data_IF_327186787471
#
_entry.id   IF_327186787471
#
_cell.length_a   1.000
_cell.length_b   1.000
_cell.length_c   1.000
_cell.angle_alpha   90.00
_cell.angle_beta   90.00
_cell.angle_gamma   90.00
#
_symmetry.space_group_name_H-M   'P 1'
#
loop_
_entity.id
_entity.type
_entity.pdbx_description
1 polymer ?
#
# COMPACT_ATOMS: atom_id res chain seq x y z
N UNK A 1 -12.80 8.16 -28.93
CA UNK A 1 -11.50 8.61 -28.05
C UNK A 1 -13.25 9.56 -26.57
N UNK A 2 -14.30 10.22 -26.95
CA UNK A 2 -15.03 10.36 -25.77
C UNK A 2 -15.59 8.92 -25.09
N UNK A 3 -15.70 7.97 -25.66
CA UNK A 3 -15.95 6.55 -24.84
C UNK A 3 -15.00 6.24 -24.29
N UNK A 4 -13.60 5.73 -24.51
CA UNK A 4 -12.61 5.91 -23.64
C UNK A 4 -12.42 7.01 -22.56
N UNK A 5 -12.95 7.92 -22.54
CA UNK A 5 -12.91 8.76 -21.43
C UNK A 5 -13.53 8.56 -20.19
N UNK A 6 -15.37 8.09 -21.07
CA UNK A 6 -16.62 7.88 -20.16
C UNK A 6 -16.41 6.72 -19.19
N UNK A 7 -15.79 5.57 -19.93
CA UNK A 7 -15.12 4.47 -19.20
C UNK A 7 -14.11 5.33 -18.17
N UNK A 8 -12.86 5.61 -18.32
CA UNK A 8 -12.52 6.09 -17.30
C UNK A 8 -12.73 6.52 -15.95
N UNK A 9 -13.61 7.79 -16.46
CA UNK A 9 -14.47 7.96 -15.52
C UNK A 9 -15.10 7.14 -14.74
N UNK A 10 -16.07 6.62 -15.31
CA UNK A 10 -16.40 5.47 -14.59
C UNK A 10 -15.91 4.98 -13.67
N UNK A 11 -14.86 3.85 -14.26
CA UNK A 11 -13.71 3.40 -13.48
C UNK A 11 -13.27 3.76 -12.32
N UNK A 12 -13.10 4.96 -12.36
CA UNK A 12 -12.44 6.28 -11.23
C UNK A 12 -12.88 6.64 -9.95
N UNK A 13 -14.38 6.46 -10.38
CA UNK A 13 -15.31 6.43 -9.77
C UNK A 13 -16.33 5.53 -8.81
N UNK A 14 -15.93 4.20 -9.46
CA UNK A 14 -16.27 3.35 -9.23
C UNK A 14 -15.22 2.53 -8.11
N UNK A 15 -13.69 2.87 -8.30
CA UNK A 15 -12.63 2.20 -7.70
C UNK A 15 -12.68 3.12 -6.47
N UNK A 16 -12.74 4.40 -6.16
CA UNK A 16 -12.97 5.43 -5.55
C UNK A 16 -13.91 4.52 -4.30
N UNK A 17 -14.77 4.62 -4.47
CA UNK A 17 -16.09 4.37 -3.86
C UNK A 17 -15.94 2.70 -3.43
N UNK A 18 -15.34 2.04 -3.78
CA UNK A 18 -14.99 0.35 -3.53
C UNK A 18 -13.43 -0.01 -3.05
N UNK A 19 -12.88 0.64 -2.97
CA UNK A 19 -11.49 0.59 -2.29
C UNK A 19 -10.87 1.60 -2.11
N UNK A 20 -10.62 2.85 -2.27
CA UNK A 20 -10.31 4.10 -1.65
C UNK A 20 -11.15 4.15 -0.55
N UNK A 21 -12.32 4.88 -0.61
CA UNK A 21 -13.35 5.25 0.87
C UNK A 21 -13.60 3.77 1.51
N UNK A 22 -13.55 2.97 1.23
CA UNK A 22 -13.53 2.24 1.99
C UNK A 22 -12.28 1.36 2.92
N UNK A 23 -10.99 1.59 2.32
CA UNK A 23 -9.70 1.63 2.91
C UNK A 23 -9.49 2.67 4.19
N UNK A 24 -10.28 3.72 3.43
CA UNK A 24 -9.60 5.32 4.25
C UNK A 24 -10.87 4.93 5.79
N UNK A 25 -12.29 4.62 5.57
CA UNK A 25 -12.83 4.44 6.49
C UNK A 25 -12.93 3.79 7.42
N UNK A 26 -11.96 2.51 6.99
CA UNK A 26 -11.26 1.46 8.12
C UNK A 26 -10.56 1.96 9.19
N UNK A 27 -9.82 3.17 8.75
CA UNK A 27 -9.30 4.05 9.94
C UNK A 27 -9.84 4.95 10.71
N UNK A 28 -10.53 5.23 10.32
CA UNK A 28 -11.25 6.17 11.02
C UNK A 28 -12.84 6.25 12.07
N UNK A 29 -13.92 4.73 11.60
CA UNK A 29 -14.69 4.07 12.08
C UNK A 29 -14.24 3.20 12.74
N UNK A 30 -14.23 3.45 14.23
CA UNK A 30 -14.20 2.08 15.36
C UNK A 30 -15.08 1.17 14.94
N UNK A 31 -14.46 0.12 15.10
CA UNK A 31 -15.39 -1.50 15.03
C UNK A 31 -16.91 -1.89 14.82
N UNK A 32 -17.39 -2.42 13.68
CA UNK A 32 -17.78 -3.51 13.23
C UNK A 32 -18.82 -2.78 12.00
N UNK A 33 -19.43 -1.86 11.61
CA UNK A 33 -19.50 -1.75 10.36
C UNK A 33 -18.35 -1.70 9.09
N UNK A 34 -17.43 -0.84 9.57
CA UNK A 34 -16.02 -0.82 8.37
C UNK A 34 -15.64 -2.11 8.18
N UNK A 35 -15.59 -3.69 9.00
CA UNK A 35 -15.38 -4.65 9.14
C UNK A 35 -16.14 -5.37 7.61
N UNK A 36 -17.27 -4.95 8.02
CA UNK A 36 -18.07 -5.62 6.76
C UNK A 36 -17.81 -4.78 5.15
N UNK A 37 -17.32 -4.06 5.20
CA UNK A 37 -17.23 -2.67 3.41
C UNK A 37 -15.73 -3.28 3.45
N UNK A 38 -14.79 -3.04 4.11
CA UNK A 38 -13.85 -3.42 3.99
C UNK A 38 -12.98 -5.30 3.66
N UNK A 39 -14.01 -5.71 4.31
CA UNK A 39 -14.02 -7.78 3.86
C UNK A 39 -13.59 -7.95 2.56
N UNK A 40 -14.32 -7.35 1.70
CA UNK A 40 -13.96 -7.82 0.09
C UNK A 40 -12.12 -6.96 -0.11
N UNK A 41 -11.58 -6.46 0.36
CA UNK A 41 -10.33 -5.71 0.16
C UNK A 41 -9.55 -6.48 0.74
N UNK A 42 -9.55 -6.95 2.23
CA UNK A 42 -9.44 -7.62 3.10
C UNK A 42 -8.46 -8.87 2.35
N UNK A 43 -10.02 -9.49 1.53
CA UNK A 43 -9.86 -10.52 1.20
C UNK A 43 -8.69 -10.76 0.30
N UNK A 44 -8.61 -9.53 -0.93
CA UNK A 44 -7.75 -9.92 -1.98
C UNK A 44 -6.83 -9.58 -1.59
N UNK A 45 -6.32 -8.83 -0.47
CA UNK A 45 -5.06 -8.62 0.26
C UNK A 45 -4.17 -9.91 0.86
N UNK A 46 -5.13 -11.25 1.49
CA UNK A 46 -4.83 -12.25 2.26
C UNK A 46 -4.86 -13.04 1.05
N UNK A 47 -5.93 -12.77 -0.21
CA UNK A 47 -5.87 -14.06 -1.17
C UNK A 47 -4.26 -14.10 -1.75
N UNK A 48 -3.94 -12.71 -1.91
CA UNK A 48 -2.87 -12.06 -2.53
C UNK A 48 -1.20 -12.64 -1.57
N UNK A 49 -1.32 -12.71 -0.45
CA UNK A 49 -0.50 -13.13 0.66
C UNK A 49 -0.45 -14.70 0.21
N UNK A 50 -1.94 -15.59 0.33
CA UNK A 50 -1.71 -17.08 0.26
C UNK A 50 -1.53 -17.39 -1.18
N UNK A 51 -1.59 -16.90 -1.95
CA UNK A 51 -1.19 -17.01 -3.44
C UNK A 51 1.00 -16.68 -3.45
N UNK A 52 1.15 -15.89 -2.92
CA UNK A 52 2.66 -15.66 -2.42
C UNK A 52 2.89 -17.18 -2.17
N UNK A 53 2.55 -18.00 -0.80
CA UNK A 53 3.03 -18.72 -0.42
C UNK A 53 3.00 -20.09 -1.68
N UNK A 54 2.02 -19.64 -2.21
CA UNK A 54 1.66 -20.85 -3.01
C UNK A 54 3.12 -20.84 -4.18
N UNK A 55 2.96 -19.30 -4.81
CA UNK A 55 3.90 -19.20 -5.57
C UNK A 55 5.37 -19.67 -5.47
N UNK A 56 6.03 -19.28 -3.93
CA UNK A 56 7.26 -19.54 -4.23
C UNK A 56 7.16 -21.09 -3.41
N UNK A 57 6.48 -21.82 -2.83
CA UNK A 57 6.50 -22.92 -2.84
C UNK A 57 6.61 -23.72 -4.55
N UNK A 58 5.88 -23.76 -4.70
CA UNK A 58 6.24 -24.10 -6.32
C UNK A 58 7.73 -24.18 -7.13
N UNK A 59 8.29 -22.97 -7.13
CA UNK A 59 9.62 -22.54 -7.46
C UNK A 59 10.60 -22.89 -6.85
N UNK A 60 10.49 -22.99 -5.37
CA UNK A 60 11.29 -23.89 -4.43
C UNK A 60 11.19 -25.42 -4.07
N UNK A 61 10.42 -25.85 -4.19
CA UNK A 61 10.21 -27.63 -3.97
C UNK A 61 10.79 -28.27 -5.40
N UNK A 62 11.20 -27.74 -6.16
CA UNK A 62 12.42 -28.44 -7.52
C UNK A 62 13.69 -28.39 -6.88
N UNK A 63 14.10 -27.02 -5.90
CA UNK A 63 15.28 -26.92 -5.66
C UNK A 63 16.14 -27.91 -4.66
N UNK A 64 17.41 -28.20 -4.93
CA UNK A 64 17.82 -28.91 -4.11
C UNK A 64 18.05 -28.19 -2.55
N UNK A 65 17.31 -27.54 -1.98
CA UNK A 65 18.10 -27.07 -0.63
C UNK A 65 17.29 -27.22 0.49
N UNK A 66 18.05 -26.98 1.45
CA UNK A 66 17.52 -27.29 3.08
C UNK A 66 16.53 -27.12 3.31
N UNK A 67 15.66 -27.76 4.06
CA UNK A 67 13.83 -27.48 4.39
C UNK A 67 13.56 -26.21 4.97
N UNK A 68 15.03 -25.53 5.97
CA UNK A 68 14.66 -24.33 7.08
C UNK A 68 15.03 -23.55 5.69
N UNK A 69 15.84 -23.55 4.71
CA UNK A 69 15.92 -22.40 4.07
C UNK A 69 14.44 -22.25 2.81
N UNK A 70 13.79 -23.73 2.71
CA UNK A 70 12.92 -23.45 2.04
C UNK A 70 11.80 -22.69 2.24
N UNK A 71 11.40 -23.25 4.09
CA UNK A 71 9.95 -22.99 4.67
C UNK A 71 10.40 -21.45 4.68
N UNK A 72 11.89 -20.12 5.03
CA UNK A 72 11.84 -19.23 5.20
C UNK A 72 11.42 -18.35 3.72
N UNK A 73 11.96 -18.83 2.66
CA UNK A 73 11.68 -18.85 1.55
C UNK A 73 10.08 -18.44 1.10
N UNK A 74 9.22 -19.67 1.63
CA UNK A 74 7.74 -19.83 1.21
C UNK A 74 7.33 -18.69 2.36
N UNK A 75 7.76 -18.32 3.56
CA UNK A 75 7.10 -17.80 4.20
C UNK A 75 7.59 -16.03 3.88
N UNK A 76 8.45 -15.47 3.37
CA UNK A 76 8.96 -14.67 2.70
C UNK A 76 7.81 -14.12 1.40
N UNK A 77 7.18 -15.39 0.30
CA UNK A 77 6.26 -15.33 -0.37
C UNK A 77 4.80 -14.21 -0.02
N UNK A 78 4.16 -14.88 1.12
CA UNK A 78 3.13 -14.35 1.19
C UNK A 78 2.84 -12.64 1.51
N UNK A 79 3.52 -11.99 1.99
CA UNK A 79 4.30 -10.19 2.46
C UNK A 79 4.65 -10.08 1.29
N UNK A 80 5.64 -10.51 0.30
CA UNK A 80 6.05 -10.19 -0.97
C UNK A 80 5.12 -9.91 -2.09
N UNK A 81 4.18 -10.63 -1.97
CA UNK A 81 2.95 -10.79 -2.99
C UNK A 81 1.88 -9.73 -2.55
N UNK A 82 1.58 -9.74 -1.04
CA UNK A 82 0.50 -8.63 -0.36
C UNK A 82 0.83 -7.62 -0.58
N UNK A 83 2.40 -6.97 -1.23
CA UNK A 83 2.89 -5.26 -1.34
C UNK A 83 3.06 -5.69 -2.68
N UNK A 84 3.45 -5.88 -3.77
CA UNK A 84 3.71 -6.32 -5.17
C UNK A 84 2.08 -6.05 -5.50
N UNK A 85 1.11 -6.48 -5.32
CA UNK A 85 0.22 -7.10 -6.22
C UNK A 85 -0.49 -5.33 -6.02
N UNK A 86 -1.05 -4.65 -5.09
CA UNK A 86 -0.90 -3.42 -5.29
C UNK A 86 -0.31 -2.30 -5.81
N UNK A 87 1.20 -2.44 -5.90
CA UNK A 87 2.08 -1.93 -6.10
C UNK A 87 2.33 -1.57 -7.97
N UNK A 88 1.52 -2.94 -8.43
CA UNK A 88 1.95 -3.09 -9.96
C UNK A 88 0.79 -2.06 -10.63
N UNK A 89 -0.29 -1.95 -9.84
CA UNK A 89 -1.54 -0.95 -10.85
C UNK A 89 -0.70 0.36 -10.43
N UNK A 90 0.17 0.70 -9.60
CA UNK A 90 0.48 1.93 -8.89
C UNK A 90 1.57 2.14 -10.07
N UNK A 91 2.79 1.50 -10.44
CA UNK A 91 3.70 1.33 -11.40
C UNK A 91 3.23 1.96 -12.93
N UNK A 92 1.84 1.27 -13.34
CA UNK A 92 1.38 1.14 -14.71
C UNK A 92 0.58 2.15 -14.47
N UNK A 93 -0.33 2.89 -13.90
CA UNK A 93 -0.91 4.17 -14.37
C UNK A 93 0.03 5.27 -13.71
N UNK A 94 1.07 5.53 -13.19
CA UNK A 94 1.76 6.62 -13.01
C UNK A 94 2.69 6.50 -14.47
N UNK A 95 3.40 5.24 -14.92
CA UNK A 95 3.79 5.26 -16.35
C UNK A 95 3.13 5.45 -17.24
N UNK A 96 2.07 4.69 -17.67
CA UNK A 96 1.34 4.75 -19.00
C UNK A 96 0.44 5.55 -19.19
N UNK A 97 -0.16 6.34 -18.43
CA UNK A 97 -1.54 6.73 -18.75
C UNK A 97 -1.96 8.47 -18.69
N UNK A 98 -1.15 9.06 -17.44
CA UNK A 98 -1.40 10.30 -16.91
C UNK A 98 -2.85 10.16 -16.05
N UNK A 99 -3.11 8.80 -15.62
CA UNK A 99 -4.62 8.42 -14.68
C UNK A 99 -4.17 8.59 -13.39
N UNK A 100 -3.63 9.61 -13.03
CA UNK A 100 -3.19 9.73 -11.67
C UNK A 100 -4.45 9.14 -10.35
N UNK A 101 -5.42 9.29 -10.74
CA UNK A 101 -6.58 9.03 -9.50
C UNK A 101 -6.48 7.26 -9.41
N UNK A 102 -6.45 6.94 -10.39
CA UNK A 102 -6.01 5.46 -10.73
C UNK A 102 -5.03 4.90 -9.53
N UNK A 103 -3.75 5.37 -9.62
CA UNK A 103 -3.02 5.49 -8.91
C UNK A 103 -3.12 5.74 -7.43
N UNK A 104 -3.93 7.10 -6.90
CA UNK A 104 -3.87 7.16 -5.57
C UNK A 104 -4.99 6.33 -5.04
N UNK A 105 -5.99 5.50 -5.71
CA UNK A 105 -6.98 4.58 -5.46
C UNK A 105 -5.72 3.57 -5.16
N UNK A 106 -4.98 2.68 -5.57
CA UNK A 106 -4.04 1.71 -5.39
C UNK A 106 -3.22 2.03 -4.40
N UNK A 107 -2.58 3.44 -4.20
CA UNK A 107 -1.94 3.83 -3.40
C UNK A 107 -2.58 3.66 -2.06
N UNK A 108 -3.88 4.31 -1.98
CA UNK A 108 -4.83 3.66 -0.43
C UNK A 108 -4.85 2.15 -0.51
N UNK A 109 -5.04 1.02 -1.56
CA UNK A 109 -4.53 -0.51 -1.41
C UNK A 109 -3.78 -0.51 -0.87
N UNK A 110 -2.35 -0.12 -1.52
CA UNK A 110 -1.16 -0.44 -0.48
C UNK A 110 -1.14 -0.12 0.45
N UNK A 111 -1.27 0.89 1.18
CA UNK A 111 -1.22 1.44 2.50
C UNK A 111 -1.84 0.50 3.63
N UNK A 112 -3.47 0.11 2.74
CA UNK A 112 -4.22 -1.06 3.51
C UNK A 112 -3.15 -2.19 3.76
N UNK A 113 -2.58 -2.82 2.76
CA UNK A 113 -1.71 -3.72 2.52
C UNK A 113 -0.74 -3.71 4.03
N UNK A 114 -0.30 -2.65 3.73
CA UNK A 114 1.23 -2.24 4.80
C UNK A 114 0.81 -2.53 6.17
N UNK A 115 -0.42 -1.52 6.45
CA UNK A 115 -1.28 -1.48 7.55
C UNK A 115 -1.33 -2.70 7.81
N UNK A 116 -2.55 -3.73 7.33
CA UNK A 116 -2.27 -5.49 8.02
C UNK A 116 -1.23 -6.01 7.89
N UNK A 117 0.20 -6.28 6.81
CA UNK A 117 1.18 -6.30 7.46
C UNK A 117 1.51 -6.16 8.84
N UNK A 118 1.67 -4.54 9.47
CA UNK A 118 1.99 -4.00 10.96
C UNK A 118 1.03 -4.71 11.51
N UNK A 119 -0.24 -4.94 11.55
CA UNK A 119 -0.91 -5.61 12.70
C UNK A 119 -0.29 -7.07 12.65
N UNK A 120 -0.32 -8.18 11.63
CA UNK A 120 0.36 -9.57 11.42
C UNK A 120 2.13 -9.30 11.94
N UNK A 121 2.47 -9.17 11.87
CA UNK A 121 3.78 -8.53 12.38
C UNK A 121 3.55 -8.59 14.01
N UNK A 122 2.84 -7.73 14.29
CA UNK A 122 3.05 -7.42 15.67
C UNK A 122 2.08 -8.60 16.81
N UNK A 123 1.65 -9.46 16.03
CA UNK A 123 1.10 -10.90 16.88
C UNK A 123 2.23 -11.95 16.63
N UNK A 124 3.65 -11.49 16.03
CA UNK A 124 4.41 -12.39 15.80
C UNK A 124 5.00 -12.95 17.74
N UNK A 125 5.26 -11.85 18.56
CA UNK A 125 5.58 -12.80 19.83
C UNK A 125 4.58 -13.18 20.68
N UNK A 126 3.43 -13.09 20.14
CA UNK A 126 2.13 -14.13 20.72
C UNK A 126 1.28 -14.56 19.46
N UNK A 127 1.27 -15.51 18.75
CA UNK A 127 1.00 -16.07 17.44
C UNK A 127 -0.40 -16.24 17.61
N UNK A 128 -1.11 -15.94 16.52
CA UNK A 128 -2.50 -16.04 16.71
C UNK A 128 -3.39 -16.12 15.60
N UNK A 129 -4.56 -15.82 15.30
CA UNK A 129 -5.30 -16.40 13.81
C UNK A 129 -5.34 -17.45 13.24
N UNK A 130 -5.19 -17.45 12.16
CA UNK A 130 -5.21 -18.86 11.21
C UNK A 130 -4.01 -18.56 9.90
N UNK A 131 -3.45 -19.84 9.86
CA UNK A 131 -1.88 -19.68 8.91
C UNK A 131 -1.98 -21.40 8.32
N UNK A 132 -1.87 -21.35 7.11
CA UNK A 132 -1.72 -22.71 6.32
C UNK A 132 -0.31 -23.58 6.72
N UNK A 133 -0.43 -24.73 7.15
CA UNK A 133 1.13 -25.57 6.79
C UNK A 133 1.60 -25.84 5.86
N UNK A 134 2.82 -26.45 5.35
CA UNK A 134 3.45 -26.33 4.41
C UNK A 134 2.47 -27.75 3.24
N UNK A 135 1.68 -28.33 4.27
CA UNK A 135 0.64 -29.75 3.39
C UNK A 135 -0.15 -28.75 2.97
N UNK A 136 -0.56 -27.41 2.79
CA UNK A 136 -2.02 -26.83 2.97
C UNK A 136 -2.98 -27.14 3.29
N UNK A 137 -2.82 -27.38 4.70
CA UNK A 137 -3.77 -27.38 5.84
C UNK A 137 -4.45 -26.33 6.71
N UNK A 138 -5.50 -25.93 6.66
CA UNK A 138 -5.78 -24.37 7.49
C UNK A 138 -5.32 -24.91 9.00
N UNK A 139 -4.71 -23.95 9.84
CA UNK A 139 -4.57 -24.68 10.96
C UNK A 139 -4.55 -23.21 11.96
N UNK A 140 -5.00 -23.07 13.04
CA UNK A 140 -4.50 -22.25 14.51
C UNK A 140 -3.12 -22.00 14.59
N UNK A 141 -2.64 -20.81 14.45
CA UNK A 141 -1.49 -20.63 14.68
C UNK A 141 -1.17 -20.63 15.98
N UNK A 142 -2.37 -20.37 17.26
CA UNK A 142 -2.39 -20.38 18.43
C UNK A 142 -1.70 -22.05 18.68
N UNK A 143 -2.17 -22.84 17.43
CA UNK A 143 -1.85 -24.40 17.60
C UNK A 143 -0.84 -25.02 17.15
N UNK A 144 -0.40 -23.81 15.94
CA UNK A 144 0.88 -24.20 15.29
C UNK A 144 1.70 -22.78 15.06
N UNK A 145 2.42 -22.42 16.22
CA UNK A 145 2.99 -20.89 15.88
C UNK A 145 4.08 -20.93 15.27
N UNK A 146 4.45 -22.15 14.73
CA UNK A 146 5.41 -22.50 13.70
C UNK A 146 5.36 -21.78 12.29
N UNK A 147 3.88 -21.61 11.97
CA UNK A 147 2.95 -21.07 10.62
C UNK A 147 2.70 -19.80 10.75
N UNK A 148 2.77 -18.95 11.55
CA UNK A 148 3.36 -17.48 11.63
C UNK A 148 4.31 -16.90 10.94
N UNK A 149 4.16 -16.43 10.10
CA UNK A 149 5.26 -16.02 8.85
C UNK A 149 6.33 -14.92 9.56
N UNK A 150 5.87 -13.91 9.82
CA UNK A 150 6.82 -12.94 10.60
C UNK A 150 7.69 -13.65 11.95
N UNK A 151 6.60 -14.24 12.34
CA UNK A 151 7.92 -14.98 13.68
C UNK A 151 8.80 -15.71 13.14
N UNK A 152 8.99 -16.19 12.02
CA UNK A 152 9.27 -17.57 10.99
C UNK A 152 11.01 -15.92 10.50
N UNK A 153 10.21 -14.87 9.60
CA UNK A 153 10.91 -14.19 9.26
C UNK A 153 11.59 -13.66 10.64
N UNK A 154 11.37 -13.19 11.52
CA UNK A 154 11.84 -12.18 12.59
C UNK A 154 12.91 -13.11 13.38
N UNK A 155 12.80 -14.18 13.85
CA UNK A 155 13.90 -15.16 14.10
C UNK A 155 14.82 -15.69 13.31
N UNK A 156 14.81 -15.72 11.96
CA UNK A 156 15.55 -15.74 11.26
C UNK A 156 16.81 -14.63 10.98
N UNK A 157 16.38 -13.31 11.12
CA UNK A 157 17.56 -12.16 10.87
C UNK A 157 17.48 -12.02 12.52
N UNK A 158 17.31 -12.88 13.72
CA UNK A 158 17.72 -12.40 15.06
C UNK A 158 17.01 -10.97 15.62
N UNK A 159 15.74 -10.59 15.10
CA UNK A 159 15.04 -9.32 15.47
C UNK A 159 13.54 -9.11 15.77
N UNK A 160 13.52 -10.56 16.58
CA UNK A 160 11.92 -10.63 16.85
C UNK A 160 11.51 -9.61 18.43
N UNK A 161 13.10 -9.68 19.47
CA UNK A 161 12.72 -8.27 20.18
C UNK A 161 12.35 -7.27 19.72
N UNK A 162 12.15 -6.86 18.29
CA UNK A 162 12.17 -5.57 18.07
C UNK A 162 10.58 -5.77 16.97
N UNK A 163 10.17 -6.78 17.16
CA UNK A 163 8.85 -6.65 15.96
C UNK A 163 7.62 -6.08 16.29
N UNK A 164 7.71 -5.03 17.70
CA UNK A 164 6.56 -4.05 18.44
C UNK A 164 6.94 -2.89 17.12
N UNK A 165 8.36 -2.45 17.50
CA UNK A 165 8.50 -1.11 16.83
C UNK A 165 8.68 -1.01 15.48
N UNK A 166 9.23 -2.80 14.69
CA UNK A 166 8.96 -2.72 13.26
C UNK A 166 7.57 -2.91 13.23
N UNK A 167 6.54 -3.19 13.82
CA UNK A 167 5.43 -3.89 13.51
C UNK A 167 4.27 -2.19 13.50
N UNK A 168 4.75 -1.33 14.88
CA UNK A 168 4.36 0.01 14.92
C UNK A 168 4.55 1.05 13.27
N UNK A 169 6.56 0.83 12.76
CA UNK A 169 6.58 1.32 11.82
C UNK A 169 6.16 1.34 10.79
N UNK A 170 5.49 -0.14 10.03
CA UNK A 170 4.50 -0.43 9.36
C UNK A 170 2.94 0.13 9.51
N UNK A 171 2.25 -0.11 10.39
CA UNK A 171 1.09 0.74 11.29
C UNK A 171 0.90 1.92 10.43
N UNK A 172 2.34 2.99 11.08
CA UNK A 172 2.39 4.06 10.86
C UNK A 172 2.33 4.76 9.52
N UNK A 173 3.08 3.84 8.60
CA UNK A 173 3.45 3.90 6.89
C UNK A 173 1.92 3.54 6.19
N UNK A 174 1.34 2.42 6.41
CA UNK A 174 0.21 2.31 6.13
C UNK A 174 -0.83 2.62 6.18
N UNK A 175 -1.19 3.52 7.34
CA UNK A 175 -2.10 4.64 7.99
C UNK A 175 -1.97 5.80 7.26
N UNK A 176 -0.78 6.33 7.11
CA UNK A 176 0.01 7.67 6.25
C UNK A 176 -0.54 7.52 4.89
N UNK A 177 0.01 6.21 4.00
CA UNK A 177 -0.38 6.15 2.89
C UNK A 177 -2.16 6.16 2.21
N UNK A 178 -2.72 5.02 3.18
CA UNK A 178 -4.17 5.51 3.45
C UNK A 178 -5.04 6.82 3.25
N UNK A 179 -4.49 7.48 3.75
CA UNK A 179 -5.13 9.22 4.18
C UNK A 179 -4.49 9.66 2.88
N UNK A 180 -3.45 9.43 2.25
CA UNK A 180 -2.91 10.34 1.30
C UNK A 180 -3.70 9.85 0.04
N UNK A 181 -3.28 8.47 -0.07
CA UNK A 181 -4.17 7.82 -1.29
C UNK A 181 -6.12 8.30 -1.69
N UNK A 182 -6.43 8.04 0.22
CA UNK A 182 -8.00 8.19 -0.20
C UNK A 182 -8.67 9.98 -0.72
N UNK A 183 -7.60 10.75 0.07
CA UNK A 183 -7.70 12.54 -0.27
C UNK A 183 -7.48 12.53 -1.57
N UNK A 184 -6.15 11.82 -1.78
CA UNK A 184 -5.61 12.42 -3.26
C UNK A 184 -6.79 11.79 -4.62
N UNK A 185 -7.10 10.70 -4.43
CA UNK A 185 -8.32 10.27 -5.20
C UNK A 185 -9.75 10.91 -5.28
N UNK A 186 -9.90 11.24 -4.28
CA UNK A 186 -10.83 12.29 -3.43
C UNK A 186 -11.45 13.34 -4.46
N UNK A 187 -10.09 14.23 -4.29
CA UNK A 187 -9.38 15.47 -4.90
C UNK A 187 -9.67 15.40 -6.63
N UNK A 188 -9.11 14.21 -6.98
CA UNK A 188 -8.53 14.11 -8.26
C UNK A 188 -9.98 13.60 -9.01
N UNK A 189 -10.62 12.49 -8.73
CA UNK A 189 -12.20 12.23 -8.53
C UNK A 189 -13.04 13.38 -9.14
N UNK A 190 -12.78 14.68 -8.06
CA UNK A 190 -13.86 15.77 -8.32
C UNK A 190 -13.41 16.62 -9.18
N UNK A 191 -12.02 17.00 -9.35
CA UNK A 191 -11.51 17.34 -10.49
C UNK A 191 -12.12 17.18 -12.16
N UNK A 192 -11.86 15.77 -12.29
CA UNK A 192 -12.17 14.52 -13.22
C UNK A 192 -13.76 14.87 -13.63
N UNK A 193 -14.95 14.73 -12.65
CA UNK A 193 -16.09 15.57 -12.56
C UNK A 193 -16.52 16.48 -12.82
N UNK A 194 -15.48 17.54 -12.41
CA UNK A 194 -15.94 18.58 -12.56
C UNK A 194 -15.27 19.15 -14.29
N UNK A 195 -14.99 18.13 -15.05
CA UNK A 195 -14.85 18.33 -16.25
C UNK A 195 -13.14 19.37 -16.69
N UNK A 196 -12.52 19.36 -15.83
CA UNK A 196 -11.11 19.63 -15.59
C UNK A 196 -9.75 18.84 -16.15
N UNK A 197 -8.94 19.46 -16.83
CA UNK A 197 -8.27 17.94 -17.33
C UNK A 197 -7.08 18.08 -15.45
N UNK A 198 -6.42 16.73 -15.12
CA UNK A 198 -5.48 16.78 -14.31
C UNK A 198 -4.24 17.09 -14.66
N UNK A 199 -3.68 18.47 -14.25
CA UNK A 199 -2.50 19.11 -15.13
C UNK A 199 -1.32 18.52 -14.20
N UNK A 200 -1.57 18.15 -12.74
CA UNK A 200 -0.02 17.81 -12.52
C UNK A 200 -0.09 16.60 -10.99
N UNK A 201 0.12 15.25 -11.01
CA UNK A 201 -0.03 14.19 -9.81
C UNK A 201 0.74 15.22 -9.06
N UNK A 202 1.36 15.59 -9.16
CA UNK A 202 2.48 16.61 -7.69
C UNK A 202 2.05 17.77 -7.05
N UNK A 203 0.47 18.21 -7.98
CA UNK A 203 -0.31 19.00 -7.21
C UNK A 203 -1.28 18.26 -6.68
N UNK A 204 -2.07 17.49 -7.12
CA UNK A 204 -2.78 16.27 -6.47
C UNK A 204 -2.06 15.86 -4.93
N UNK A 205 -0.80 15.45 -5.06
CA UNK A 205 -0.07 14.97 -3.94
C UNK A 205 0.10 16.19 -3.18
N UNK A 206 0.93 17.06 -3.63
CA UNK A 206 0.88 18.45 -2.08
C UNK A 206 -0.75 19.32 -2.04
N UNK A 207 -1.30 18.98 -2.37
CA UNK A 207 -3.00 19.46 -1.43
C UNK A 207 -3.81 18.40 -0.99
N UNK A 208 -3.12 16.84 -1.68
CA UNK A 208 -3.78 15.95 -0.69
C UNK A 208 -2.81 15.78 0.30
N UNK A 209 -1.97 15.93 0.51
CA UNK A 209 -0.89 15.34 1.75
C UNK A 209 -1.23 16.67 2.64
N UNK A 210 -1.77 17.88 2.69
CA UNK A 210 -1.50 18.22 3.51
C UNK A 210 -2.84 18.67 4.42
N UNK A 211 -4.12 18.26 4.13
CA UNK A 211 -4.74 17.89 5.45
C UNK A 211 -4.05 16.04 5.84
N UNK A 212 -3.35 15.15 5.21
CA UNK A 212 -3.85 14.32 5.74
C UNK A 212 -1.88 13.96 6.96
N UNK A 213 -1.69 15.50 6.30
CA UNK A 213 -0.13 15.94 7.41
C UNK A 213 -1.00 16.64 8.26
N UNK A 214 -1.88 17.66 8.55
CA UNK A 214 -2.46 18.18 9.76
C UNK A 214 -3.48 16.54 10.22
N UNK A 215 -4.32 15.65 9.75
CA UNK A 215 -4.60 15.04 10.81
C UNK A 215 -3.17 14.27 11.49
N UNK A 216 -2.29 13.50 10.51
CA UNK A 216 -1.11 13.20 11.41
C UNK A 216 -0.57 13.82 12.76
N UNK A 217 -0.61 15.18 11.89
CA UNK A 217 -0.09 16.25 13.75
C UNK A 217 -0.73 16.10 14.66
N UNK A 218 -1.94 15.50 14.27
CA UNK A 218 -2.90 15.83 15.63
C UNK A 218 -3.30 14.75 16.50
N UNK A 219 -2.60 13.35 15.65
CA UNK A 219 -2.86 12.02 16.74
C UNK A 219 -1.11 11.15 16.60
N UNK A 220 -0.45 11.69 16.18
CA UNK A 220 0.84 10.96 16.39
C UNK A 220 1.74 11.93 17.23
N UNK A 221 2.96 11.03 17.74
CA UNK A 221 3.93 11.65 18.47
C UNK A 221 4.77 12.44 17.47
N UNK A 222 4.84 13.89 18.44
CA UNK A 222 5.79 14.92 17.99
C UNK A 222 7.10 14.81 17.03
N UNK A 223 7.87 13.84 17.16
CA UNK A 223 8.91 13.08 17.12
C UNK A 223 8.64 12.55 15.46
N UNK A 224 8.07 11.36 15.63
CA UNK A 224 7.42 10.34 14.14
C UNK A 224 6.81 11.92 13.55
N UNK A 225 6.08 12.80 13.55
CA UNK A 225 5.75 13.81 12.82
C UNK A 225 6.84 14.66 11.99
N UNK A 226 8.04 14.63 12.98
CA UNK A 226 8.90 15.64 12.65
C UNK A 226 9.71 15.03 11.67
N UNK A 227 9.73 13.76 11.71
CA UNK A 227 10.79 13.04 10.72
C UNK A 227 10.29 13.18 9.48
N UNK A 228 8.49 12.79 9.59
CA UNK A 228 7.89 12.98 8.53
C UNK A 228 7.70 13.76 7.78
N UNK A 229 7.83 15.23 8.42
CA UNK A 229 7.93 16.50 7.80
C UNK A 229 9.36 16.91 7.08
N UNK A 230 10.26 16.37 7.84
CA UNK A 230 11.78 16.37 7.16
C UNK A 230 11.88 15.76 5.44
N UNK A 231 11.30 14.78 5.78
CA UNK A 231 11.62 13.65 4.57
C UNK A 231 10.26 14.41 3.69
N UNK A 232 9.39 14.78 3.52
CA UNK A 232 8.48 15.80 2.87
C UNK A 232 8.93 16.64 1.98
N UNK A 233 9.38 17.63 2.79
CA UNK A 233 10.08 18.57 2.63
C UNK A 233 11.47 18.76 1.57
N UNK A 234 12.35 17.51 1.54
CA UNK A 234 13.24 17.53 1.23
C UNK A 234 12.80 16.60 0.29
N UNK A 235 12.04 16.23 -0.47
CA UNK A 235 11.63 15.46 -1.38
C UNK A 235 10.44 16.36 -2.02
N UNK A 236 10.05 17.50 -1.96
CA UNK A 236 9.61 19.14 -2.26
C UNK A 236 10.53 19.55 -3.12
N UNK A 237 11.54 19.40 -2.06
CA UNK A 237 13.09 20.71 -2.47
C UNK A 237 13.69 19.86 -3.72
N UNK A 238 13.82 18.81 -3.37
CA UNK A 238 14.35 17.56 -4.67
C UNK A 238 13.71 17.88 -5.91
N UNK A 239 12.17 17.78 -5.80
CA UNK A 239 11.41 17.69 -7.11
C UNK A 239 11.69 19.09 -7.60
N UNK A 240 11.18 20.40 -6.90
CA UNK A 240 11.49 21.65 -7.25
C UNK A 240 12.84 22.01 -8.02
N UNK A 241 13.97 21.69 -7.36
CA UNK A 241 15.19 22.18 -7.66
C UNK A 241 15.66 20.93 -9.05
N UNK A 242 15.75 19.84 -9.16
CA UNK A 242 16.21 18.41 -9.68
C UNK A 242 14.79 18.21 -10.76
N UNK A 243 13.78 17.70 -10.60
CA UNK A 243 12.93 17.26 -11.56
C UNK A 243 12.06 18.44 -12.48
N UNK A 244 11.63 19.76 -11.71
CA UNK A 244 10.71 20.52 -12.17
C UNK A 244 11.28 21.23 -13.52
N UNK A 245 12.84 21.13 -13.41
CA UNK A 245 13.36 22.33 -14.68
C UNK A 245 13.64 21.37 -15.70
N UNK A 246 14.24 20.11 -15.57
CA UNK A 246 14.16 19.53 -16.74
C UNK A 246 12.74 19.08 -17.80
N UNK A 247 11.49 18.51 -16.44
CA UNK A 247 9.97 19.04 -17.05
C UNK A 247 9.48 19.95 -18.10
N UNK A 248 9.98 21.08 -17.62
CA UNK A 248 9.71 22.34 -18.01
C UNK A 248 10.44 21.97 -19.62
N UNK A 249 11.70 22.15 -19.37
CA UNK A 249 12.55 22.04 -20.83
C UNK A 249 12.03 21.20 -21.77
N UNK A 250 11.71 20.08 -21.62
CA UNK A 250 10.95 19.02 -22.37
C UNK A 250 9.59 19.58 -23.33
N UNK A 251 8.62 20.58 -22.38
CA UNK A 251 7.59 20.82 -22.91
C UNK A 251 7.83 22.29 -23.70
N UNK A 252 9.37 23.27 -23.42
CA UNK A 252 9.42 24.04 -24.39
C UNK A 252 9.95 23.17 -25.60
N UNK A 253 10.50 22.92 -25.72
CA UNK A 253 11.00 21.77 -27.04
C UNK A 253 9.94 21.25 -27.95
N UNK A 254 8.71 20.65 -26.95
CA UNK A 254 7.70 19.91 -28.02
C UNK A 254 6.42 21.66 -28.29
N UNK A 255 6.94 22.76 -27.99
CA UNK A 255 6.12 23.90 -28.16
C UNK A 255 6.71 24.83 -29.89
N UNK A 256 8.15 24.44 -29.63
CA UNK A 256 8.59 24.90 -30.90
C UNK A 256 8.88 24.08 -32.37
N UNK A 257 8.82 23.19 -32.25
CA UNK A 257 8.63 22.37 -33.51
C UNK A 257 7.07 22.19 -34.46
N UNK A 258 6.52 22.66 -33.61
CA UNK A 258 4.68 23.06 -34.44
C UNK A 258 4.95 24.55 -35.18
#
# INVERSE_FOLDING_TARGET
MAEVEGWYKFLSGFLFLFIALPAAAVLFIPNGITKTFYYPLSLLIIASHEVGHIIIWLLVSPLNISEKSALFLICCGGPMMQLLVPAIPIIYFTLVKKKYALSFIFIALLGSSIYNTGEYMSTATSPSGIGITPSGEIVSIEKNPQTHDWLLIFNQFGILEYSSEISNFFLSLGYVLVILGAFSSALETNIILNGNETHDFMLVMLYGSAPAFLISAVYFQPIRFIIALVFFFLSLVYFFTAIFPKMKASFEEVSDEK
#
